data_IF_780616559156
#
_entry.id   IF_780616559156
#
_cell.length_a   1.000
_cell.length_b   1.000
_cell.length_c   1.000
_cell.angle_alpha   90.00
_cell.angle_beta   90.00
_cell.angle_gamma   90.00
#
_symmetry.space_group_name_H-M   'P 1'
#
loop_
_entity.id
_entity.type
_entity.pdbx_description
1 polymer ?
#
# COMPACT_ATOMS: atom_id res chain seq x y z
N UNK A 1 -14.28 -10.15 -6.62
CA UNK A 1 -13.17 -9.37 -6.37
C UNK A 1 -13.10 -9.32 -4.57
N UNK A 2 -11.47 -9.41 -4.17
CA UNK A 2 -11.47 -9.78 -2.95
C UNK A 2 -11.49 -8.27 -2.57
N UNK A 3 -11.38 -7.54 -1.10
CA UNK A 3 -11.34 -6.29 -0.48
C UNK A 3 -10.14 -5.72 -0.96
N UNK A 4 -10.28 -4.78 -0.82
CA UNK A 4 -8.90 -4.23 -1.51
C UNK A 4 -8.39 -2.98 -0.36
N UNK A 5 -7.15 -2.58 0.07
CA UNK A 5 -6.66 -1.78 0.82
C UNK A 5 -5.68 -0.57 0.00
N UNK A 6 -5.31 0.35 0.81
CA UNK A 6 -4.39 1.16 0.24
C UNK A 6 -3.18 1.71 1.23
N UNK A 7 -1.97 1.81 0.98
CA UNK A 7 -0.67 2.39 1.57
C UNK A 7 -0.07 3.63 1.28
N UNK A 8 0.11 4.49 2.55
CA UNK A 8 0.87 5.38 1.93
C UNK A 8 2.52 4.84 3.21
N UNK A 9 3.59 4.88 2.77
CA UNK A 9 4.72 4.54 2.99
C UNK A 9 5.75 5.81 2.70
N UNK A 10 6.14 6.16 4.02
CA UNK A 10 6.67 7.62 3.85
C UNK A 10 8.20 6.59 4.73
N UNK A 11 9.15 7.38 3.77
CA UNK A 11 10.57 7.59 4.45
C UNK A 11 11.42 8.83 4.13
N UNK A 12 11.65 8.77 5.78
CA UNK A 12 11.89 10.34 6.09
C UNK A 12 13.04 10.48 5.47
N UNK A 13 13.44 11.88 4.59
CA UNK A 13 15.03 12.04 4.12
C UNK A 13 15.85 11.03 3.52
N UNK A 14 14.83 9.84 2.91
CA UNK A 14 15.55 9.39 2.01
C UNK A 14 14.90 8.84 0.99
N UNK A 15 15.25 7.62 0.19
CA UNK A 15 14.41 6.66 -0.74
C UNK A 15 14.46 5.42 -0.54
N UNK A 16 13.38 4.39 -0.97
CA UNK A 16 13.84 2.88 -0.59
C UNK A 16 14.68 2.51 -1.37
N UNK A 17 15.40 1.42 -0.77
CA UNK A 17 16.42 0.37 -1.59
C UNK A 17 15.59 -0.55 -2.16
N UNK A 18 16.46 -1.03 -3.22
CA UNK A 18 15.95 -2.17 -3.49
C UNK A 18 15.31 -3.71 -3.33
N UNK A 19 14.98 -3.74 -2.00
CA UNK A 19 14.60 -4.77 -1.56
C UNK A 19 13.48 -4.80 -1.56
N UNK A 20 12.50 -3.86 -1.37
CA UNK A 20 10.62 -3.82 -1.50
C UNK A 20 9.89 -4.05 -2.76
N UNK A 21 10.77 -4.10 -4.32
CA UNK A 21 9.88 -4.15 -5.19
C UNK A 21 9.97 -5.82 -5.78
N UNK A 22 11.29 -6.41 -5.78
CA UNK A 22 10.74 -7.88 -5.29
C UNK A 22 9.99 -8.77 -5.09
N UNK A 23 9.55 -8.18 -3.40
CA UNK A 23 8.89 -8.62 -2.45
C UNK A 23 7.60 -8.31 -2.77
N UNK A 24 7.68 -7.19 -3.29
CA UNK A 24 6.05 -7.17 -4.05
C UNK A 24 6.01 -7.52 -4.90
N UNK A 25 7.05 -8.18 -6.18
CA UNK A 25 6.37 -8.81 -6.93
C UNK A 25 6.39 -10.08 -6.62
N UNK A 26 6.98 -10.82 -5.65
CA UNK A 26 7.06 -12.35 -5.45
C UNK A 26 5.35 -12.44 -4.38
N UNK A 27 4.63 -11.10 -3.72
CA UNK A 27 3.41 -11.47 -3.34
C UNK A 27 2.39 -11.44 -4.82
N UNK A 28 1.93 -10.62 -6.12
CA UNK A 28 1.72 -10.95 -6.87
C UNK A 28 1.68 -11.99 -7.81
N UNK A 29 3.10 -12.79 -7.77
CA UNK A 29 3.33 -13.85 -8.69
C UNK A 29 2.85 -14.92 -7.95
N UNK A 30 2.59 -15.34 -6.21
CA UNK A 30 2.12 -16.09 -5.64
C UNK A 30 0.70 -15.83 -5.32
N UNK A 31 0.01 -15.30 -6.60
CA UNK A 31 -1.56 -14.61 -6.17
C UNK A 31 -2.26 -14.21 -4.90
N UNK A 32 -1.39 -13.47 -3.80
CA UNK A 32 -1.35 -13.69 -3.01
C UNK A 32 -2.47 -11.78 -3.12
N UNK A 33 -1.66 -10.69 -3.95
CA UNK A 33 -2.53 -9.44 -4.06
C UNK A 33 -2.41 -8.94 -5.56
N UNK A 34 -3.26 -8.15 -6.23
CA UNK A 34 -3.30 -7.85 -7.55
C UNK A 34 -3.19 -6.21 -7.15
N UNK A 35 -1.84 -6.11 -8.12
CA UNK A 35 -1.68 -4.09 -7.88
C UNK A 35 -2.79 -3.97 -8.53
N UNK A 36 -3.21 -2.45 -7.96
CA UNK A 36 -4.29 -1.90 -8.99
C UNK A 36 -3.94 -0.30 -9.34
N UNK A 37 -2.97 0.52 -8.40
CA UNK A 37 -2.12 1.27 -8.97
C UNK A 37 -1.09 1.32 -7.84
N UNK A 38 0.16 1.85 -8.28
CA UNK A 38 1.32 2.39 -7.37
C UNK A 38 1.99 3.91 -7.58
N UNK A 39 2.31 4.56 -7.15
CA UNK A 39 2.48 5.56 -7.48
C UNK A 39 3.92 6.04 -6.16
N UNK A 40 4.84 6.86 -6.94
CA UNK A 40 6.02 7.03 -5.96
C UNK A 40 6.06 8.76 -5.87
N UNK A 41 6.60 9.43 -5.21
CA UNK A 41 6.70 11.25 -4.75
C UNK A 41 7.82 11.21 -3.93
N UNK A 42 7.99 12.18 -4.43
CA UNK A 42 9.07 13.06 -3.28
C UNK A 42 8.31 14.70 -2.80
N UNK A 43 8.74 14.84 -1.59
CA UNK A 43 8.58 16.29 -1.15
C UNK A 43 9.10 17.06 -1.16
N UNK A 44 9.69 17.98 -1.63
CA UNK A 44 11.04 18.54 -1.66
C UNK A 44 11.18 19.41 -0.24
N UNK A 45 12.30 19.66 -0.02
CA UNK A 45 12.61 20.97 1.47
C UNK A 45 11.33 21.92 1.22
N UNK A 46 11.48 22.73 -0.13
CA UNK A 46 10.67 23.72 0.13
C UNK A 46 8.46 23.67 0.01
N UNK A 47 8.26 22.16 -0.09
CA UNK A 47 7.23 21.87 0.24
C UNK A 47 6.78 21.34 -0.87
N UNK A 48 7.41 21.53 -2.06
CA UNK A 48 6.52 21.31 -3.52
C UNK A 48 6.51 19.64 -3.44
N UNK A 49 6.09 19.07 -4.56
CA UNK A 49 5.94 17.52 -4.52
C UNK A 49 6.59 17.23 -5.91
N UNK A 50 6.69 16.25 -6.63
CA UNK A 50 7.03 15.50 -7.75
C UNK A 50 6.82 13.99 -7.25
N UNK A 51 5.75 13.63 -8.78
CA UNK A 51 5.99 12.41 -8.76
C UNK A 51 6.70 11.90 -10.01
N UNK A 52 6.91 11.18 -9.47
CA UNK A 52 8.19 10.02 -10.08
C UNK A 52 7.82 9.37 -11.08
N UNK A 53 8.43 8.76 -12.11
CA UNK A 53 8.58 7.39 -12.61
C UNK A 53 8.60 6.06 -12.29
N UNK A 54 8.10 5.46 -11.88
CA UNK A 54 8.63 3.78 -11.57
C UNK A 54 9.65 3.59 -12.25
N UNK A 55 9.68 3.83 -13.39
CA UNK A 55 10.63 2.99 -14.39
C UNK A 55 12.05 3.70 -14.20
N UNK A 56 12.45 4.89 -13.76
CA UNK A 56 13.26 5.83 -14.05
C UNK A 56 14.18 5.39 -11.99
N UNK A 57 13.04 4.84 -11.47
CA UNK A 57 14.04 4.37 -9.95
C UNK A 57 14.13 3.11 -10.21
N UNK A 58 15.83 3.12 -9.86
CA UNK A 58 16.34 1.53 -10.21
C UNK A 58 15.70 1.09 -9.26
N UNK A 59 15.19 1.41 -7.84
CA UNK A 59 14.86 -0.14 -7.04
C UNK A 59 13.19 -0.23 -7.43
N UNK A 60 12.68 0.46 -8.35
CA UNK A 60 11.06 0.17 -8.82
C UNK A 60 10.87 -0.32 -9.80
N UNK A 61 12.15 -0.50 -10.96
CA UNK A 61 11.89 -0.68 -12.22
C UNK A 61 11.16 -1.46 -12.72
N UNK A 62 11.34 -2.64 -11.67
CA UNK A 62 10.63 -3.88 -12.05
C UNK A 62 9.44 -3.69 -11.97
N UNK A 63 8.50 -2.64 -11.31
CA UNK A 63 6.81 -2.37 -11.03
C UNK A 63 6.59 -1.19 -12.36
N UNK A 64 7.60 -0.82 -13.23
CA UNK A 64 7.17 0.21 -14.03
C UNK A 64 5.79 -0.80 -14.99
N UNK A 65 4.48 0.29 -15.24
CA UNK A 65 3.84 0.36 -16.21
C UNK A 65 2.45 -0.45 -14.49
N UNK A 66 2.62 -0.38 -13.82
CA UNK A 66 1.42 -0.74 -12.73
C UNK A 66 0.39 0.13 -12.64
N UNK A 67 1.43 1.57 -12.79
CA UNK A 67 0.05 2.84 -12.54
C UNK A 67 -0.89 2.78 -13.53
N UNK A 68 -2.21 2.86 -12.74
CA UNK A 68 -3.36 2.73 -13.96
C UNK A 68 -4.61 3.66 -13.63
N UNK A 69 -4.06 4.80 -12.58
CA UNK A 69 -4.68 6.41 -12.62
C UNK A 69 -5.90 6.13 -11.95
N UNK A 70 -6.14 5.09 -11.21
CA UNK A 70 -7.09 5.04 -10.28
C UNK A 70 -6.66 6.29 -8.57
N UNK A 71 -5.76 5.92 -8.34
CA UNK A 71 -5.26 7.23 -7.44
C UNK A 71 -5.07 8.49 -8.22
N UNK A 72 -6.21 9.25 -7.90
CA UNK A 72 -6.09 10.81 -8.50
C UNK A 72 -5.64 11.68 -7.95
N UNK A 73 -5.35 12.86 -8.22
CA UNK A 73 -4.71 13.82 -7.81
C UNK A 73 -5.25 14.53 -6.41
N UNK A 74 -6.45 14.60 -5.99
CA UNK A 74 -6.80 14.84 -4.63
C UNK A 74 -6.37 13.66 -3.68
N UNK A 75 -6.35 12.30 -4.10
CA UNK A 75 -5.54 11.76 -3.39
C UNK A 75 -4.44 11.83 -2.96
N UNK A 76 -3.63 12.52 -4.54
CA UNK A 76 -2.12 12.41 -4.02
C UNK A 76 -1.41 13.90 -3.13
N UNK A 77 -2.15 14.84 -3.17
CA UNK A 77 -2.53 16.81 -2.44
C UNK A 77 -2.57 16.02 -1.25
N UNK A 78 -3.71 14.81 -0.99
CA UNK A 78 -3.85 14.67 0.55
C UNK A 78 -3.08 14.15 1.25
N UNK A 79 -2.27 12.64 0.41
CA UNK A 79 -1.08 12.15 0.43
C UNK A 79 0.01 13.05 1.50
N UNK A 80 0.43 14.06 0.41
CA UNK A 80 1.20 15.12 0.46
C UNK A 80 1.51 15.54 1.28
N UNK A 81 -0.02 16.31 2.05
CA UNK A 81 0.02 16.80 3.28
C UNK A 81 0.20 16.48 4.61
N UNK A 82 0.42 14.96 4.90
CA UNK A 82 0.92 14.72 5.76
C UNK A 82 2.60 13.96 5.68
N UNK A 83 3.12 14.13 4.53
CA UNK A 83 4.37 14.03 4.42
C UNK A 83 5.61 15.36 5.28
N UNK A 84 6.47 14.80 5.50
CA UNK A 84 7.81 15.98 6.16
C UNK A 84 8.24 16.14 5.03
N UNK A 85 8.89 17.24 4.50
CA UNK A 85 9.93 18.24 3.31
C UNK A 85 11.22 17.06 3.65
N UNK A 86 11.28 16.86 2.39
CA UNK A 86 12.39 16.19 1.86
C UNK A 86 12.60 14.64 2.33
N UNK A 87 11.29 13.90 2.93
CA UNK A 87 10.62 12.65 2.44
C UNK A 87 10.47 12.17 1.30
N UNK A 88 10.50 10.79 0.99
CA UNK A 88 9.57 10.35 -0.32
C UNK A 88 9.11 9.46 0.02
N UNK A 89 7.57 9.09 -0.74
CA UNK A 89 6.14 8.31 -0.29
C UNK A 89 6.11 7.48 -1.75
N UNK A 90 5.47 6.34 -1.00
CA UNK A 90 4.94 5.23 -2.04
C UNK A 90 3.45 5.21 -1.65
N UNK A 91 2.54 4.97 -2.47
CA UNK A 91 0.88 5.13 -2.27
C UNK A 91 1.03 4.14 -3.51
N UNK A 92 0.54 2.80 -2.34
CA UNK A 92 -0.21 1.69 -3.12
C UNK A 92 -1.83 1.08 -2.54
N UNK A 93 -2.39 1.20 -3.93
CA UNK A 93 -3.66 0.46 -3.64
C UNK A 93 -3.42 -0.85 -4.58
N UNK A 94 -4.14 -1.82 -3.53
CA UNK A 94 -3.98 -3.56 -4.20
C UNK A 94 -4.85 -4.31 -3.50
N UNK A 95 -5.24 -5.64 -4.32
CA UNK A 95 -6.59 -5.89 -4.22
C UNK A 95 -5.79 -7.24 -3.53
N UNK A 96 -6.62 -8.11 -2.10
CA UNK A 96 -6.34 -9.37 -1.58
C UNK A 96 -6.86 -10.20 -2.00
N UNK A 97 -6.18 -10.79 -3.04
CA UNK A 97 -6.85 -11.63 -4.05
C UNK A 97 -6.87 -13.04 -3.49
N UNK A 98 -6.00 -13.33 -2.00
CA UNK A 98 -6.26 -14.56 -1.33
C UNK A 98 -7.44 -14.69 -0.88
N UNK A 99 -8.39 -13.70 -0.33
CA UNK A 99 -9.58 -13.48 0.40
C UNK A 99 -10.32 -13.14 -0.58
N UNK A 100 -10.27 -13.39 -1.92
CA UNK A 100 -11.69 -12.92 -2.63
C UNK A 100 -12.46 -14.75 -2.70
N UNK A 101 -12.22 -15.72 -2.61
CA UNK A 101 -12.97 -16.64 -2.42
C UNK A 101 -14.01 -16.89 -1.27
N UNK A 102 -13.22 -16.60 -0.15
CA UNK A 102 -13.92 -16.03 1.23
C UNK A 102 -15.32 -14.72 0.89
N UNK A 103 -14.74 -13.59 0.37
CA UNK A 103 -15.42 -12.41 0.19
C UNK A 103 -16.78 -12.91 -0.54
N UNK A 104 -16.76 -13.45 -1.91
CA UNK A 104 -17.53 -13.66 -2.52
C UNK A 104 -18.79 -14.81 -1.99
N UNK A 105 -18.01 -15.93 -0.97
CA UNK A 105 -18.46 -16.69 0.20
C UNK A 105 -19.96 -15.91 0.54
N UNK A 106 -19.00 -14.79 1.42
CA UNK A 106 -19.92 -13.82 2.26
C UNK A 106 -21.13 -13.84 1.76
N UNK A 107 -20.48 -12.86 0.43
CA UNK A 107 -21.94 -12.22 -0.71
C UNK A 107 -22.86 -12.86 -0.92
N UNK A 108 -22.45 -14.09 -1.08
CA UNK A 108 -23.48 -15.04 -1.65
C UNK A 108 -24.05 -15.94 -0.80
N UNK A 109 -23.66 -15.86 0.25
CA UNK A 109 -24.67 -16.27 1.66
C UNK A 109 -25.51 -15.16 2.21
N UNK A 110 -25.72 -13.79 1.38
CA UNK A 110 -26.05 -12.46 2.13
C UNK A 110 -25.65 -12.29 3.43
N UNK A 111 -24.68 -12.12 3.40
CA UNK A 111 -23.77 -11.39 4.31
C UNK A 111 -23.37 -10.27 3.40
N UNK A 112 -23.01 -9.38 4.36
CA UNK A 112 -22.11 -8.06 4.29
C UNK A 112 -21.20 -7.37 5.26
N UNK A 113 -20.06 -6.68 4.75
CA UNK A 113 -19.13 -6.55 5.83
C UNK A 113 -19.51 -5.43 6.45
N UNK A 114 -19.70 -4.75 7.57
CA UNK A 114 -20.27 -4.07 8.38
C UNK A 114 -19.03 -3.26 9.15
N UNK A 115 -17.52 -3.69 9.13
CA UNK A 115 -16.59 -3.01 9.74
C UNK A 115 -15.29 -4.22 9.65
N UNK A 116 -14.16 -2.81 9.34
CA UNK A 116 -12.84 -3.79 8.91
C UNK A 116 -11.54 -2.71 9.28
N UNK A 117 -10.76 -3.26 9.85
CA UNK A 117 -9.33 -2.29 9.82
C UNK A 117 -8.63 -3.10 10.21
N UNK A 118 -7.55 -2.53 10.53
CA UNK A 118 -5.69 -3.10 11.39
C UNK A 118 -5.70 -2.78 12.44
N UNK A 119 -4.84 -3.85 13.31
CA UNK A 119 -4.93 -3.47 14.71
C UNK A 119 -3.67 -3.87 14.85
N UNK A 120 -2.91 -2.94 15.45
CA UNK A 120 -1.52 -2.60 15.30
C UNK A 120 -1.04 -4.08 16.20
N UNK A 121 -0.11 -4.75 15.92
CA UNK A 121 1.03 -5.70 16.36
C UNK A 121 1.31 -6.18 17.41
N UNK A 122 1.66 -4.83 18.31
CA UNK A 122 1.64 -4.81 19.65
C UNK A 122 -0.03 -4.97 20.65
N UNK A 123 -0.86 -4.55 20.35
CA UNK A 123 -1.55 -5.24 20.86
C UNK A 123 -2.71 -6.33 20.88
N UNK A 124 -1.91 -7.07 19.90
CA UNK A 124 -2.60 -8.63 19.46
C UNK A 124 -1.64 -9.28 20.38
N UNK A 125 0.18 -8.78 20.49
CA UNK A 125 0.74 -9.30 21.30
C UNK A 125 0.48 -9.07 23.00
N UNK A 126 0.38 -7.76 23.33
CA UNK A 126 -0.20 -7.79 25.10
C UNK A 126 -1.11 -8.40 24.74
N UNK A 127 -2.42 -8.78 24.19
CA UNK A 127 -3.30 -9.53 24.52
C UNK A 127 -3.13 -11.33 24.53
N UNK A 128 -2.08 -11.66 23.87
CA UNK A 128 -1.98 -12.68 24.42
C UNK A 128 -0.89 -13.15 25.21
N UNK A 129 -0.24 -12.24 25.59
CA UNK A 129 0.51 -12.39 27.37
C UNK A 129 -0.55 -12.53 28.01
N UNK A 130 -1.72 -11.60 27.91
CA UNK A 130 -2.83 -11.57 29.20
C UNK A 130 -3.12 -12.75 29.21
N UNK A 131 -3.30 -13.36 27.89
CA UNK A 131 -4.28 -14.58 27.89
C UNK A 131 -3.10 -15.58 28.43
N UNK A 132 -2.10 -15.63 28.93
CA UNK A 132 -0.85 -16.67 29.24
C UNK A 132 -1.08 -16.42 30.07
N UNK A 133 -1.53 -15.36 31.12
CA UNK A 133 -1.41 -14.70 32.83
C UNK A 133 -1.53 -15.56 33.35
#
# INVERSE_FOLDING_TARGET
MGPIDYLVVEWPGQQPNGELAPLLVDLVDRGLIRILDLIFMVKDADGSVEVLELGELPALAELAGVSTGLIDDEDLEEAASVLEPGASAGLLLYENSWAAPFAIAVRRTGGQMVASGRIPIQDILAALEAAEA
#
